data_IF_137547090255
#
_entry.id   IF_137547090255
#
_cell.length_a   1.000
_cell.length_b   1.000
_cell.length_c   1.000
_cell.angle_alpha   90.00
_cell.angle_beta   90.00
_cell.angle_gamma   90.00
#
_symmetry.space_group_name_H-M   'P 1'
#
loop_
_entity.id
_entity.type
_entity.pdbx_description
1 polymer ?
#
# COMPACT_ATOMS: atom_id res chain seq x y z
N UNK A 1 -6.98 -3.34 11.47
CA UNK A 1 -5.89 -2.93 10.64
C UNK A 1 -5.29 -1.82 11.41
N UNK A 2 -4.69 -1.17 11.21
CA UNK A 2 -4.33 0.17 11.51
C UNK A 2 -3.07 0.78 9.92
N UNK A 3 -3.78 1.43 8.73
CA UNK A 3 -3.45 1.96 7.79
C UNK A 3 -2.64 2.58 7.92
N UNK A 4 -1.86 2.62 9.12
CA UNK A 4 -0.60 3.47 8.92
C UNK A 4 0.37 2.65 9.33
N UNK A 5 0.43 1.36 9.76
CA UNK A 5 1.66 0.86 9.87
C UNK A 5 2.89 0.82 8.41
N UNK A 6 2.56 0.70 7.32
CA UNK A 6 3.44 0.47 6.16
C UNK A 6 4.44 2.20 5.82
N UNK A 7 3.47 3.03 6.74
CA UNK A 7 4.19 4.22 6.24
C UNK A 7 5.41 4.74 6.58
N UNK A 8 6.70 5.41 6.12
CA UNK A 8 7.96 5.08 5.84
C UNK A 8 8.62 3.71 5.66
N UNK A 9 7.95 2.85 5.79
CA UNK A 9 8.72 1.40 5.16
C UNK A 9 9.04 1.67 3.67
N UNK A 10 10.54 0.77 3.83
CA UNK A 10 10.60 0.79 2.07
C UNK A 10 9.58 -0.19 1.37
N UNK A 11 9.68 0.21 -0.31
CA UNK A 11 8.54 -0.24 -0.88
C UNK A 11 8.28 -1.73 -0.73
N UNK A 12 9.77 -2.55 -0.76
CA UNK A 12 9.70 -4.12 -0.78
C UNK A 12 9.50 -4.61 0.51
N UNK A 13 9.92 -4.26 1.36
CA UNK A 13 9.98 -4.26 3.15
C UNK A 13 8.12 -3.70 3.58
N UNK A 14 7.34 -3.11 2.68
CA UNK A 14 5.67 -3.11 3.25
C UNK A 14 4.84 -3.92 1.90
N UNK A 15 5.81 -4.31 1.15
CA UNK A 15 5.37 -5.64 0.36
C UNK A 15 5.09 -6.77 0.90
N UNK A 16 6.66 -7.08 1.77
CA UNK A 16 6.71 -8.18 1.88
C UNK A 16 5.83 -8.29 3.47
N UNK A 17 5.91 -7.29 4.23
CA UNK A 17 5.28 -7.45 5.82
C UNK A 17 3.69 -7.63 5.29
N UNK A 18 3.11 -7.30 4.40
CA UNK A 18 1.79 -6.71 3.70
C UNK A 18 1.04 -8.48 3.30
N UNK A 19 1.87 -8.67 2.56
CA UNK A 19 2.00 -10.39 2.25
C UNK A 19 2.07 -11.15 3.84
N UNK A 20 2.81 -11.08 4.91
CA UNK A 20 2.86 -11.49 5.82
C UNK A 20 1.67 -11.48 6.65
N UNK A 21 0.62 -10.53 6.23
CA UNK A 21 -0.27 -9.62 7.29
C UNK A 21 -1.87 -10.52 5.94
N UNK A 22 -1.22 -11.45 4.88
CA UNK A 22 -2.34 -11.98 4.41
C UNK A 22 -3.12 -10.78 3.10
N UNK A 23 -2.33 -9.83 3.01
CA UNK A 23 -2.92 -8.97 1.69
C UNK A 23 -2.63 -9.60 0.92
N UNK A 24 -3.55 -9.93 -0.33
CA UNK A 24 -3.41 -10.77 -1.72
C UNK A 24 -2.72 -10.25 -2.68
N UNK A 25 -3.32 -8.60 -2.80
CA UNK A 25 -2.92 -7.68 -3.58
C UNK A 25 -2.39 -6.46 -3.26
N UNK A 26 -0.99 -5.81 -3.50
CA UNK A 26 -0.56 -5.08 -3.03
C UNK A 26 -0.37 -3.67 -4.23
N UNK A 27 -1.12 -2.79 -4.66
CA UNK A 27 -0.36 -2.28 -5.97
C UNK A 27 -0.28 -0.72 -5.01
N UNK A 28 1.04 -0.28 -5.83
CA UNK A 28 1.90 0.46 -5.39
C UNK A 28 1.72 1.95 -6.60
N UNK A 29 1.28 3.31 -5.98
CA UNK A 29 1.07 4.10 -6.40
C UNK A 29 1.90 4.94 -6.42
N UNK A 30 2.02 6.31 -7.75
CA UNK A 30 2.65 7.35 -7.13
C UNK A 30 1.41 8.18 -6.59
N UNK A 31 2.10 9.23 -5.86
CA UNK A 31 1.42 10.25 -4.56
C UNK A 31 0.64 10.65 -5.43
N UNK A 32 0.47 11.59 -6.21
CA UNK A 32 -0.90 12.41 -7.29
C UNK A 32 -1.06 11.19 -8.27
N UNK A 33 -1.55 10.04 -8.53
CA UNK A 33 -1.69 9.19 -9.46
C UNK A 33 -4.00 9.42 -9.33
N UNK A 34 -4.01 9.53 -9.89
CA UNK A 34 -5.34 9.69 -10.31
C UNK A 34 -5.82 7.98 -10.70
N UNK A 35 -6.66 7.29 -9.95
CA UNK A 35 -7.09 5.88 -10.28
C UNK A 35 -8.65 6.00 -10.19
N UNK A 36 -9.11 4.97 -11.00
CA UNK A 36 -10.26 4.69 -10.58
C UNK A 36 -10.07 3.71 -9.14
N UNK A 37 -10.87 4.15 -8.14
CA UNK A 37 -11.21 3.13 -6.99
C UNK A 37 -12.20 2.12 -7.08
N UNK A 38 -11.96 1.00 -8.02
CA UNK A 38 -12.50 -0.38 -7.49
C UNK A 38 -12.40 -0.65 -6.37
N UNK A 39 -13.46 -1.37 -5.89
CA UNK A 39 -12.99 -1.61 -4.41
C UNK A 39 -12.60 -2.94 -4.31
N UNK A 40 -11.57 -3.32 -3.86
CA UNK A 40 -11.44 -5.12 -3.90
C UNK A 40 -10.73 -5.20 -2.36
N UNK A 41 -11.77 -5.94 -1.54
CA UNK A 41 -11.54 -6.20 -0.03
C UNK A 41 -9.76 -6.61 0.57
N UNK A 42 -9.48 -7.59 -0.26
CA UNK A 42 -8.19 -7.93 -0.37
C UNK A 42 -6.85 -7.29 -0.87
N UNK A 43 -7.06 -5.83 -0.62
CA UNK A 43 -6.24 -5.21 -2.16
C UNK A 43 -5.60 -4.18 -0.34
N UNK A 44 -4.46 -3.91 -0.76
CA UNK A 44 -3.83 -2.57 0.01
C UNK A 44 -3.33 -1.93 -1.04
N UNK A 45 -3.75 -0.82 -1.46
CA UNK A 45 -2.94 0.31 -1.56
C UNK A 45 -1.90 1.40 -0.66
N UNK A 46 -0.86 1.41 -1.62
CA UNK A 46 0.53 1.94 -1.02
C UNK A 46 0.62 3.41 -2.03
N UNK A 47 1.00 4.57 -1.65
CA UNK A 47 1.64 5.51 -2.59
C UNK A 47 3.01 5.85 -1.93
N UNK A 48 3.99 5.59 -2.63
CA UNK A 48 5.52 5.39 -2.72
C UNK A 48 6.02 6.85 -3.10
N UNK A 49 6.88 7.61 -2.15
CA UNK A 49 7.65 8.64 -2.49
C UNK A 49 9.00 8.28 -1.71
N UNK A 50 10.09 8.74 -3.18
CA UNK A 50 11.24 8.61 -2.57
C UNK A 50 11.90 6.97 -1.56
N UNK A 51 10.73 6.27 -2.20
CA UNK A 51 11.36 5.08 -2.26
C UNK A 51 10.58 4.04 -0.85
N UNK A 52 10.14 5.11 -0.15
CA UNK A 52 9.27 5.13 1.28
C UNK A 52 7.70 5.29 1.24
N UNK A 53 7.15 4.62 1.42
CA UNK A 53 5.74 4.24 1.84
C UNK A 53 5.17 6.08 2.85
N UNK A 54 4.32 6.50 1.77
CA UNK A 54 3.73 7.88 2.31
C UNK A 54 2.58 7.43 2.82
N UNK A 55 1.89 6.99 2.11
CA UNK A 55 0.55 6.48 2.64
C UNK A 55 -0.17 5.35 2.42
N UNK A 56 -0.97 4.56 3.26
CA UNK A 56 -1.69 3.33 2.90
C UNK A 56 -3.14 3.23 2.89
N UNK A 57 -3.86 2.61 2.56
CA UNK A 57 -5.53 2.48 2.73
C UNK A 57 -5.71 1.04 1.86
N UNK A 58 -6.98 0.64 2.47
CA UNK A 58 -7.80 -0.17 1.58
C UNK A 58 -8.57 -0.23 0.51
N UNK A 59 -8.26 -1.14 -0.22
CA UNK A 59 -8.82 -0.86 -2.04
C UNK A 59 -9.65 -1.64 -2.19
#
# INVERSE_FOLDING_TARGET
MDEQEYVGLGRDEAERLAAERGWRVVRVLAPDAVITMEYREDRLNLTVRDGRVERCWRG
#
